data_IF_778264643091
#
_entry.id   IF_778264643091
#
_cell.length_a   1.000
_cell.length_b   1.000
_cell.length_c   1.000
_cell.angle_alpha   90.00
_cell.angle_beta   90.00
_cell.angle_gamma   90.00
#
_symmetry.space_group_name_H-M   'P 1'
#
loop_
_entity.id
_entity.type
_entity.pdbx_description
1 polymer ?
#
# COMPACT_ATOMS: atom_id res chain seq x y z
N UNK A 1 -3.72 5.01 -1.89
CA UNK A 1 -2.07 5.67 -2.68
C UNK A 1 -1.17 6.25 -1.62
N UNK A 2 0.16 5.67 -1.73
CA UNK A 2 1.16 6.11 -0.98
C UNK A 2 1.64 7.29 -1.62
N UNK A 3 2.04 8.62 -1.31
CA UNK A 3 2.86 10.14 -1.91
C UNK A 3 4.05 9.92 -0.59
N UNK A 4 4.97 10.21 -1.08
CA UNK A 4 5.92 10.25 -0.43
C UNK A 4 6.96 8.97 -0.16
N UNK A 5 8.31 8.53 0.86
CA UNK A 5 9.32 7.81 0.80
C UNK A 5 8.57 6.77 1.25
N UNK A 6 9.16 5.58 -0.09
CA UNK A 6 8.89 4.22 0.92
C UNK A 6 8.72 3.96 1.91
N UNK A 7 9.80 4.23 2.80
CA UNK A 7 10.05 4.15 4.13
C UNK A 7 8.75 4.47 5.07
N UNK A 8 7.88 5.27 4.89
CA UNK A 8 6.57 5.62 5.30
C UNK A 8 5.33 4.58 4.92
N UNK A 9 5.70 4.24 3.86
CA UNK A 9 4.53 3.03 3.35
C UNK A 9 3.81 2.31 4.82
N UNK A 10 4.73 1.49 5.75
CA UNK A 10 3.85 1.37 6.60
C UNK A 10 3.09 2.34 7.58
N UNK A 11 3.18 3.21 7.50
CA UNK A 11 2.01 4.56 7.45
C UNK A 11 0.86 3.93 6.86
N UNK A 12 0.99 4.04 5.41
CA UNK A 12 -0.17 4.03 4.57
C UNK A 12 -0.65 2.26 4.90
N UNK A 13 -0.16 1.14 4.95
CA UNK A 13 -0.58 0.05 5.23
C UNK A 13 -1.26 -0.01 6.52
N UNK A 14 -0.97 0.52 7.52
CA UNK A 14 -1.56 0.79 8.70
C UNK A 14 -3.22 1.30 8.15
N UNK A 15 -2.87 2.07 8.25
CA UNK A 15 -4.48 2.94 7.66
C UNK A 15 -5.43 2.49 7.01
N UNK A 16 -4.80 1.44 5.43
CA UNK A 16 -5.41 0.43 4.92
C UNK A 16 -5.88 -0.83 5.95
N UNK A 17 -4.88 -1.13 6.90
CA UNK A 17 -5.57 -2.48 7.96
C UNK A 17 -6.78 -2.03 8.50
N UNK A 18 -6.83 -0.94 8.86
CA UNK A 18 -7.77 0.22 10.27
C UNK A 18 -9.08 0.26 8.73
N UNK A 19 -8.73 0.77 7.63
CA UNK A 19 -9.70 0.43 7.25
C UNK A 19 -10.99 -0.16 6.70
N UNK A 20 -10.02 -1.60 6.35
CA UNK A 20 -10.65 -3.11 5.78
C UNK A 20 -11.26 -3.85 6.92
N UNK A 21 -10.56 -3.22 8.33
CA UNK A 21 -10.88 -3.90 9.58
C UNK A 21 -12.33 -3.41 9.87
N UNK A 22 -12.82 -2.05 10.06
CA UNK A 22 -14.13 -1.50 10.05
C UNK A 22 -14.88 -1.45 9.22
N UNK A 23 -14.75 -2.06 7.87
CA UNK A 23 -15.56 -2.42 6.88
C UNK A 23 -15.84 -4.02 6.67
N UNK A 24 -15.41 -4.33 7.70
CA UNK A 24 -15.75 -6.02 7.92
C UNK A 24 -14.88 -6.79 6.94
N UNK A 25 -13.87 -6.38 6.70
CA UNK A 25 -12.81 -7.23 6.03
C UNK A 25 -11.52 -7.72 6.69
N UNK A 26 -10.97 -8.63 6.13
CA UNK A 26 -9.89 -9.10 6.91
C UNK A 26 -8.47 -9.64 5.86
N UNK A 27 -7.19 -9.05 5.90
CA UNK A 27 -6.05 -8.90 5.16
C UNK A 27 -5.69 -10.26 4.46
N UNK A 28 -5.52 -10.84 3.67
CA UNK A 28 -5.42 -12.58 3.35
C UNK A 28 -4.20 -12.56 2.18
N UNK A 29 -2.78 -12.58 3.02
CA UNK A 29 -1.71 -12.58 2.47
C UNK A 29 -2.02 -14.18 2.34
N UNK A 30 -1.25 -14.85 0.92
CA UNK A 30 -1.43 -16.43 0.95
C UNK A 30 -0.31 -16.54 -0.39
N UNK A 31 0.05 -17.97 -0.57
CA UNK A 31 1.21 -17.84 -1.95
C UNK A 31 -0.12 -17.94 -3.46
N UNK A 32 -0.91 -17.58 -2.98
CA UNK A 32 -1.76 -16.98 -4.14
C UNK A 32 -2.02 -15.67 -4.09
N UNK A 33 -2.29 -15.36 -3.24
CA UNK A 33 -2.58 -13.68 -2.57
C UNK A 33 -1.50 -12.89 -2.15
N UNK A 34 -0.77 -12.13 -3.45
CA UNK A 34 0.41 -11.31 -2.48
C UNK A 34 0.15 -9.61 -2.51
N UNK A 35 0.68 -8.51 -1.42
CA UNK A 35 0.70 -7.78 -1.37
C UNK A 35 1.48 -6.85 -2.77
N UNK A 36 0.79 -6.10 -3.30
CA UNK A 36 1.30 -5.58 -4.65
C UNK A 36 1.71 -4.26 -4.43
N UNK A 37 2.57 -3.71 -5.02
CA UNK A 37 3.16 -2.68 -5.22
C UNK A 37 3.20 -2.01 -6.53
N UNK A 38 2.35 -0.80 -7.19
CA UNK A 38 2.59 -0.16 -8.16
C UNK A 38 3.11 1.03 -8.31
N UNK A 39 4.77 0.75 -8.71
CA UNK A 39 5.46 2.31 -8.11
C UNK A 39 5.34 3.22 -9.94
N UNK A 40 4.32 4.80 -9.60
CA UNK A 40 4.45 5.06 -10.58
C UNK A 40 4.80 6.49 -11.09
N UNK A 41 6.14 6.44 -10.40
CA UNK A 41 7.48 7.51 -10.55
C UNK A 41 8.44 6.79 -10.20
N UNK A 42 9.60 6.89 -10.90
CA UNK A 42 10.73 7.10 -11.30
C UNK A 42 11.48 7.87 -9.76
N UNK A 43 12.08 6.74 -8.60
CA UNK A 43 12.16 7.58 -7.95
C UNK A 43 14.12 8.08 -7.72
N UNK A 44 14.70 8.35 -9.47
CA UNK A 44 15.88 8.51 -9.46
C UNK A 44 15.22 9.90 -10.24
N UNK A 45 14.30 10.50 -10.63
CA UNK A 45 13.58 11.80 -11.18
C UNK A 45 12.91 12.30 -10.43
N UNK A 46 11.64 11.29 -9.26
CA UNK A 46 10.83 12.42 -8.58
C UNK A 46 11.47 13.09 -7.63
N UNK A 47 11.10 14.21 -6.89
CA UNK A 47 11.03 15.05 -5.62
C UNK A 47 10.53 13.39 -4.91
N UNK A 48 10.94 12.96 -3.42
CA UNK A 48 10.75 11.74 -2.48
C UNK A 48 9.21 12.27 -2.16
N UNK A 49 9.03 13.54 -1.73
CA UNK A 49 7.59 13.80 -1.31
C UNK A 49 6.93 14.11 -2.43
N UNK A 50 6.90 13.31 -3.40
CA UNK A 50 5.71 13.29 -4.61
C UNK A 50 5.36 12.24 -5.31
N UNK A 51 6.87 11.14 -4.68
CA UNK A 51 6.78 9.75 -5.51
C UNK A 51 5.44 9.35 -5.22
N UNK A 52 4.70 8.51 -6.05
CA UNK A 52 3.48 7.74 -6.30
C UNK A 52 3.63 6.19 -6.01
N UNK A 53 3.29 5.39 -5.12
CA UNK A 53 3.22 4.33 -5.42
C UNK A 53 1.61 4.11 -4.96
N UNK A 54 0.84 3.01 -5.36
CA UNK A 54 -0.28 2.45 -5.37
C UNK A 54 0.20 0.35 -4.73
N UNK A 55 -0.69 0.54 -3.40
CA UNK A 55 -0.10 0.03 -2.75
C UNK A 55 -1.30 -0.71 -2.27
N UNK A 56 -1.83 -2.03 -3.13
CA UNK A 56 -2.89 -2.93 -2.85
C UNK A 56 -2.26 -4.71 -2.18
N UNK A 57 -3.27 -4.69 -1.01
CA UNK A 57 -3.30 -5.33 -0.09
C UNK A 57 -4.72 -6.87 -0.62
N UNK A 58 -4.73 -8.19 -0.71
CA UNK A 58 -5.79 -8.74 -0.65
C UNK A 58 -6.45 -8.73 0.27
N UNK A 59 -7.91 -8.58 0.39
CA UNK A 59 -9.28 -8.52 1.62
C UNK A 59 -9.85 -9.67 1.01
N UNK A 60 -10.69 -10.27 2.18
CA UNK A 60 -11.46 -11.37 2.08
C UNK A 60 -12.52 -11.06 3.40
N UNK A 61 -14.01 -11.24 3.12
CA UNK A 61 -14.69 -11.43 3.84
C UNK A 61 -14.74 -12.24 4.96
#
# INVERSE_FOLDING_TARGET
MHIGSYNEEPETIQRMNEFAQNNGYNIELTEKRYHHEIYLSDPRKADVNKMKTVIRQPVKK
#
